data_IF_526681816278
#
_entry.id   IF_526681816278
#
_cell.length_a   1.000
_cell.length_b   1.000
_cell.length_c   1.000
_cell.angle_alpha   90.00
_cell.angle_beta   90.00
_cell.angle_gamma   90.00
#
_symmetry.space_group_name_H-M   'P 1'
#
loop_
_entity.id
_entity.type
_entity.pdbx_description
1 polymer ?
#
# COMPACT_ATOMS: atom_id res chain seq x y z
N UNK A 1 11.62 40.50 -21.42
CA UNK A 1 12.30 38.70 -20.87
C UNK A 1 12.20 38.48 -19.55
N UNK A 2 13.33 39.39 -19.01
CA UNK A 2 13.12 38.93 -17.37
C UNK A 2 11.86 38.55 -16.68
N UNK A 3 10.99 38.99 -16.44
CA UNK A 3 9.58 38.83 -15.35
C UNK A 3 9.13 37.09 -16.05
N UNK A 4 9.44 36.78 -17.57
CA UNK A 4 9.08 35.46 -17.99
C UNK A 4 9.83 34.77 -17.35
N UNK A 5 10.91 35.08 -17.07
CA UNK A 5 12.43 33.89 -16.38
C UNK A 5 11.93 33.89 -15.02
N UNK A 6 11.19 34.69 -14.14
CA UNK A 6 11.33 34.82 -12.80
C UNK A 6 9.69 33.87 -12.62
N UNK A 7 8.81 34.22 -13.27
CA UNK A 7 7.24 33.56 -13.36
C UNK A 7 7.84 31.94 -13.90
N UNK A 8 8.89 31.07 -14.64
CA UNK A 8 8.90 29.81 -14.70
C UNK A 8 9.86 29.43 -13.78
N UNK A 9 10.88 30.32 -13.03
CA UNK A 9 11.71 29.79 -12.71
C UNK A 9 10.55 29.34 -10.85
N UNK A 10 9.95 30.35 -10.43
CA UNK A 10 8.89 29.91 -9.46
C UNK A 10 7.84 29.48 -9.78
N UNK A 11 7.43 28.62 -10.61
CA UNK A 11 6.88 27.64 -11.10
C UNK A 11 7.58 26.58 -11.18
N UNK A 12 8.95 26.49 -11.48
CA UNK A 12 9.80 24.81 -11.26
C UNK A 12 9.97 25.12 -9.87
N UNK A 13 10.38 25.99 -9.05
CA UNK A 13 10.79 25.47 -7.55
C UNK A 13 9.28 24.91 -7.25
N UNK A 14 7.92 26.17 -7.45
CA UNK A 14 6.58 25.43 -7.20
C UNK A 14 6.54 24.10 -7.24
N UNK A 15 6.72 23.41 -8.40
CA UNK A 15 6.54 21.97 -9.17
C UNK A 15 7.45 20.92 -8.68
N UNK A 16 8.51 21.40 -8.30
CA UNK A 16 9.94 20.39 -7.92
C UNK A 16 9.89 20.77 -6.04
N UNK A 17 9.26 21.89 -5.74
CA UNK A 17 8.20 21.77 -4.29
C UNK A 17 7.53 20.43 -3.63
N UNK A 18 6.39 20.57 -4.61
CA UNK A 18 5.36 19.73 -4.37
C UNK A 18 5.57 18.72 -4.99
N UNK A 19 6.15 17.84 -6.11
CA UNK A 19 7.05 17.05 -6.37
C UNK A 19 7.69 16.41 -5.43
N UNK A 20 8.55 16.86 -4.56
CA UNK A 20 9.65 16.22 -4.15
C UNK A 20 9.14 15.42 -2.97
N UNK A 21 7.83 15.32 -2.33
CA UNK A 21 7.72 14.30 -1.60
C UNK A 21 7.51 12.79 -2.22
N UNK A 22 6.90 13.08 -3.93
CA UNK A 22 6.40 12.13 -4.83
C UNK A 22 7.87 11.62 -5.49
N UNK A 23 8.83 12.60 -5.33
CA UNK A 23 10.41 12.08 -5.98
C UNK A 23 11.15 11.27 -5.09
N UNK A 24 10.57 10.71 -4.05
CA UNK A 24 11.56 9.81 -3.20
C UNK A 24 9.92 8.73 -1.71
N UNK A 25 9.03 9.25 -1.84
CA UNK A 25 8.09 8.16 -1.55
C UNK A 25 7.56 6.83 -2.89
N UNK A 26 8.62 5.90 -1.53
CA UNK A 26 8.22 4.67 -1.71
C UNK A 26 7.15 4.68 -2.04
N UNK A 27 7.09 3.43 -3.38
CA UNK A 27 5.54 3.40 -4.08
C UNK A 27 4.43 2.88 -3.38
N UNK A 28 5.01 2.27 -2.18
CA UNK A 28 3.64 2.27 -1.20
C UNK A 28 2.86 2.83 -0.95
N UNK A 29 2.93 4.09 -1.15
CA UNK A 29 2.17 5.73 -0.44
C UNK A 29 0.83 5.52 -1.55
N UNK A 30 1.37 5.05 -3.13
CA UNK A 30 0.51 5.10 -4.40
C UNK A 30 -0.36 3.32 -4.55
N UNK A 31 -0.42 3.07 -3.35
CA UNK A 31 -1.11 1.75 -3.14
C UNK A 31 -2.44 2.23 -1.89
N UNK A 32 -1.83 3.10 -0.99
CA UNK A 32 -2.78 3.77 0.17
C UNK A 32 -3.55 5.25 -0.35
N UNK A 33 -3.82 5.86 -1.62
CA UNK A 33 -4.24 6.71 -1.64
C UNK A 33 -5.42 6.65 -2.70
N UNK A 34 -6.63 7.48 -2.52
CA UNK A 34 -8.09 7.22 -2.47
C UNK A 34 -8.71 6.09 -2.14
N UNK A 35 -9.85 7.20 -2.00
CA UNK A 35 -10.63 7.80 -1.21
C UNK A 35 -11.99 7.52 -1.00
N UNK A 36 -12.82 7.38 0.12
CA UNK A 36 -14.16 7.30 0.53
C UNK A 36 -14.45 7.08 2.37
N UNK A 37 -13.85 7.47 2.88
CA UNK A 37 -13.54 7.63 4.46
C UNK A 37 -14.12 7.39 5.00
N UNK A 38 -13.74 5.77 5.47
CA UNK A 38 -14.02 5.30 6.75
C UNK A 38 -12.79 5.15 7.76
N UNK A 39 -13.06 6.49 8.98
CA UNK A 39 -12.59 6.72 10.58
C UNK A 39 -12.65 5.37 11.06
N UNK A 40 -11.61 4.42 11.40
CA UNK A 40 -11.31 3.89 12.93
C UNK A 40 -10.36 4.29 13.37
N UNK A 41 -10.72 4.62 14.94
CA UNK A 41 -9.32 4.83 16.05
C UNK A 41 -8.64 6.18 15.58
N UNK A 42 -9.10 7.05 14.93
CA UNK A 42 -8.61 8.48 14.26
C UNK A 42 -7.87 8.27 12.85
N UNK A 43 -7.56 6.67 12.32
CA UNK A 43 -6.69 6.77 11.30
C UNK A 43 -8.49 6.22 9.98
N UNK A 44 -7.58 7.34 8.47
CA UNK A 44 -8.15 7.20 7.56
C UNK A 44 -7.99 6.20 6.76
N UNK A 45 -8.38 4.79 7.09
CA UNK A 45 -7.88 3.80 5.74
C UNK A 45 -9.06 4.38 4.35
N UNK A 46 -8.20 4.11 3.44
CA UNK A 46 -8.40 3.99 2.10
C UNK A 46 -8.75 2.85 1.08
N UNK A 47 -9.17 2.10 0.46
CA UNK A 47 -9.08 0.92 -0.25
C UNK A 47 -9.80 1.21 -1.67
N UNK A 48 -9.45 1.34 -2.90
CA UNK A 48 -9.99 0.94 -3.80
C UNK A 48 -11.52 0.22 -4.32
N UNK A 49 -12.40 0.38 -4.73
CA UNK A 49 -13.54 -0.85 -4.52
C UNK A 49 -12.92 -1.76 -5.78
N UNK A 50 -12.69 -1.39 -6.89
CA UNK A 50 -11.94 -2.26 -8.08
C UNK A 50 -10.48 -2.80 -7.95
N UNK A 51 -10.39 -3.87 -8.44
CA UNK A 51 -8.46 -4.14 -8.57
C UNK A 51 -8.16 -2.94 -9.47
N UNK A 52 -6.92 -2.76 -9.04
CA UNK A 52 -6.26 -1.66 -9.48
C UNK A 52 -5.35 -2.36 -10.93
N UNK A 53 -5.20 -3.93 -11.12
CA UNK A 53 -4.92 -5.00 -12.08
C UNK A 53 -4.86 -6.35 -11.74
N UNK A 54 -5.26 -6.76 -12.93
CA UNK A 54 -5.88 -8.13 -12.97
C UNK A 54 -5.00 -9.01 -12.91
N UNK A 55 -3.32 -8.39 -12.92
CA UNK A 55 -1.82 -9.37 -12.83
C UNK A 55 -1.58 -9.82 -11.23
N UNK A 56 -2.86 -8.94 -9.96
CA UNK A 56 -2.12 -8.78 -8.74
C UNK A 56 -2.98 -10.40 -8.58
N UNK A 57 -2.55 -11.16 -7.05
CA UNK A 57 -3.35 -11.55 -6.43
C UNK A 57 -4.20 -10.80 -5.28
N UNK A 58 -5.10 -10.88 -5.08
CA UNK A 58 -5.98 -10.59 -3.94
C UNK A 58 -6.14 -11.31 -3.25
N UNK A 59 -6.08 -10.59 -1.73
CA UNK A 59 -6.41 -11.39 -0.85
C UNK A 59 -7.63 -10.87 0.65
N UNK A 60 -8.10 -11.94 0.93
CA UNK A 60 -8.94 -11.06 2.06
C UNK A 60 -7.87 -11.42 3.27
N UNK A 61 -7.53 -10.10 4.36
CA UNK A 61 -6.81 -10.94 5.41
C UNK A 61 -7.76 -11.21 6.40
N UNK A 62 -7.70 -12.34 7.35
CA UNK A 62 -8.45 -13.40 7.99
C UNK A 62 -8.10 -13.21 9.56
N UNK A 63 -6.69 -13.12 9.41
CA UNK A 63 -6.12 -12.89 10.60
C UNK A 63 -4.64 -12.57 10.77
N UNK A 64 -4.16 -11.67 11.39
CA UNK A 64 -3.10 -10.87 11.55
C UNK A 64 -2.85 -10.90 13.21
N UNK A 65 -1.50 -11.73 13.55
CA UNK A 65 -1.21 -11.34 14.82
C UNK A 65 0.14 -11.05 15.05
N UNK A 66 0.82 -9.91 15.28
CA UNK A 66 2.12 -9.42 15.53
C UNK A 66 2.61 -10.50 16.76
N UNK A 67 4.03 -10.63 16.97
CA UNK A 67 4.58 -11.60 17.85
C UNK A 67 5.65 -10.66 18.14
N UNK A 68 6.19 -10.32 19.19
CA UNK A 68 7.47 -9.81 19.92
C UNK A 68 7.60 -8.38 19.22
N UNK A 69 7.26 -7.74 18.86
CA UNK A 69 6.82 -6.49 17.78
C UNK A 69 5.27 -5.11 18.49
N UNK A 70 6.40 -4.76 19.13
CA UNK A 70 5.56 -3.24 19.32
C UNK A 70 5.92 -2.18 18.31
N UNK A 71 5.31 -2.28 17.44
CA UNK A 71 5.71 -0.78 16.35
C UNK A 71 4.59 0.02 15.47
N UNK A 72 5.05 0.91 15.44
CA UNK A 72 3.61 2.21 14.48
C UNK A 72 3.30 0.73 13.20
N UNK A 73 4.17 0.57 12.90
CA UNK A 73 3.59 -0.34 11.28
C UNK A 73 3.11 -1.53 12.00
N UNK A 74 3.35 -2.02 13.25
CA UNK A 74 2.51 -3.26 14.06
C UNK A 74 1.11 -2.98 13.73
N UNK A 75 1.00 -1.65 14.51
CA UNK A 75 -0.22 -0.84 15.37
C UNK A 75 -1.52 -0.42 13.40
N UNK A 76 -0.42 0.09 12.70
CA UNK A 76 -1.56 0.28 11.58
C UNK A 76 -2.00 -0.83 10.85
N UNK A 77 -0.97 -1.91 10.41
CA UNK A 77 -1.27 -3.16 9.94
C UNK A 77 -2.06 -3.64 10.75
N UNK A 78 -2.15 -4.25 11.82
CA UNK A 78 -3.39 -4.65 12.39
C UNK A 78 -4.59 -3.76 13.12
N UNK A 79 -4.73 -2.10 12.55
CA UNK A 79 -6.04 -1.85 12.59
C UNK A 79 -6.68 -1.55 10.79
N UNK A 80 -5.79 -2.04 9.74
CA UNK A 80 -6.09 -2.02 8.96
C UNK A 80 -6.49 -3.22 8.51
N UNK A 81 -5.64 -4.56 8.89
CA UNK A 81 -6.38 -5.84 9.06
C UNK A 81 -7.93 -6.43 9.88
N UNK A 82 -8.10 -5.64 10.83
CA UNK A 82 -9.45 -5.67 11.67
C UNK A 82 -10.22 -4.80 10.37
N UNK A 83 -10.17 -3.64 10.46
CA UNK A 83 -11.31 -2.89 9.00
C UNK A 83 -11.46 -3.66 7.77
N UNK A 84 -10.83 -4.34 7.23
CA UNK A 84 -10.61 -5.08 5.91
C UNK A 84 -11.15 -6.44 5.97
N UNK A 85 -10.75 -7.45 7.34
CA UNK A 85 -12.23 -8.10 7.80
C UNK A 85 -13.37 -7.81 7.95
N UNK A 86 -13.65 -6.74 9.01
CA UNK A 86 -14.99 -6.30 9.05
C UNK A 86 -16.10 -5.94 8.16
N UNK A 87 -15.33 -5.52 7.08
CA UNK A 87 -15.91 -4.94 5.81
C UNK A 87 -15.88 -5.64 4.50
N UNK A 88 -15.37 -7.18 4.73
CA UNK A 88 -14.98 -8.15 3.70
C UNK A 88 -14.64 -7.76 2.75
N UNK A 89 -13.45 -6.92 2.75
CA UNK A 89 -12.67 -6.79 1.91
C UNK A 89 -10.99 -7.56 1.02
N UNK A 90 -11.35 -7.31 0.02
CA UNK A 90 -10.09 -8.35 -0.48
C UNK A 90 -8.85 -7.31 -0.90
N UNK A 91 -7.71 -7.08 -0.83
CA UNK A 91 -6.76 -5.86 -1.16
C UNK A 91 -5.64 -6.82 -1.64
N UNK A 92 -4.40 -6.22 -2.30
CA UNK A 92 -3.59 -6.81 -3.12
C UNK A 92 -2.42 -7.44 -2.34
N UNK A 93 -1.99 -8.62 -2.48
CA UNK A 93 -1.12 -9.32 -2.04
C UNK A 93 0.32 -8.28 -1.83
N UNK A 94 0.79 -8.06 -2.76
CA UNK A 94 2.18 -6.76 -2.61
C UNK A 94 1.78 -5.67 -1.71
N UNK A 95 1.04 -5.60 -1.16
CA UNK A 95 0.47 -4.77 -0.09
C UNK A 95 0.66 -5.32 1.04
N UNK A 96 0.24 -5.81 1.49
CA UNK A 96 0.17 -7.24 2.50
C UNK A 96 1.78 -7.30 3.03
N UNK A 97 2.66 -7.71 1.62
CA UNK A 97 4.09 -8.18 1.76
C UNK A 97 4.54 -6.85 2.49
N UNK A 98 3.90 -5.90 1.93
CA UNK A 98 5.28 -4.49 2.03
C UNK A 98 5.00 -4.14 3.54
N UNK A 99 3.38 -4.22 4.21
CA UNK A 99 3.01 -4.30 5.63
C UNK A 99 3.91 -4.91 6.39
N UNK A 100 3.88 -6.53 6.22
CA UNK A 100 4.72 -7.65 6.66
C UNK A 100 6.23 -7.05 7.11
N UNK A 101 6.96 -6.44 5.43
CA UNK A 101 7.96 -6.00 5.70
C UNK A 101 8.12 -5.14 6.62
N UNK A 102 7.67 -4.56 6.87
CA UNK A 102 7.81 -2.93 7.93
C UNK A 102 7.76 -3.49 8.93
N UNK A 103 6.84 -4.52 9.04
CA UNK A 103 7.06 -5.00 10.73
C UNK A 103 7.70 -5.98 11.05
N UNK A 104 8.71 -6.54 10.30
CA UNK A 104 9.54 -7.55 10.24
C UNK A 104 10.95 -7.10 10.24
N UNK A 105 10.89 -6.00 9.76
CA UNK A 105 12.14 -4.68 10.06
C UNK A 105 12.09 -3.95 11.02
N UNK A 106 10.94 -3.76 11.96
CA UNK A 106 10.89 -2.71 12.85
C UNK A 106 11.49 -3.21 14.18
N UNK A 107 11.45 -4.57 14.32
CA UNK A 107 12.68 -5.17 15.57
C UNK A 107 13.10 -6.35 15.60
N UNK A 108 14.21 -6.82 16.26
CA UNK A 108 15.08 -7.92 15.92
C UNK A 108 14.04 -9.38 16.81
N UNK A 109 13.66 -10.23 16.01
CA UNK A 109 13.21 -11.29 16.51
C UNK A 109 11.48 -10.59 16.26
N UNK A 110 11.15 -9.76 15.84
CA UNK A 110 9.16 -9.89 15.21
C UNK A 110 9.01 -10.77 14.22
N UNK A 111 8.22 -11.40 14.85
CA UNK A 111 7.43 -12.46 13.57
C UNK A 111 5.83 -12.15 13.62
N UNK A 112 5.42 -12.91 12.49
CA UNK A 112 3.77 -12.51 12.12
C UNK A 112 2.96 -13.75 12.19
N UNK A 113 1.92 -13.96 13.06
CA UNK A 113 1.06 -14.90 11.95
C UNK A 113 -0.04 -14.34 11.38
N UNK A 114 -0.52 -15.05 10.01
CA UNK A 114 -1.10 -14.74 9.18
C UNK A 114 -1.56 -15.97 8.02
N UNK A 115 -3.54 -15.15 8.38
CA UNK A 115 -4.46 -16.32 7.58
C UNK A 115 -4.89 -15.17 6.48
N UNK A 116 -4.38 -15.45 5.15
CA UNK A 116 -5.24 -14.93 3.89
C UNK A 116 -6.09 -16.14 3.08
N UNK A 117 -7.21 -15.27 2.63
CA UNK A 117 -7.64 -16.55 1.65
C UNK A 117 -8.10 -15.59 0.24
N UNK A 118 -7.44 -15.81 -0.98
CA UNK A 118 -7.32 -15.12 -2.19
C UNK A 118 -8.93 -15.48 -2.67
N UNK A 119 -9.26 -14.56 -3.95
CA UNK A 119 -10.58 -14.68 -4.27
C UNK A 119 -11.14 -15.69 -4.96
N UNK A 120 -10.37 -16.54 -5.52
CA UNK A 120 -10.18 -17.83 -5.36
C UNK A 120 -10.42 -18.74 -4.39
N UNK A 121 -10.30 -18.37 -3.63
CA UNK A 121 -11.11 -19.22 -1.82
C UNK A 121 -10.34 -20.25 -1.59
N UNK A 122 -8.79 -20.29 -2.31
CA UNK A 122 -7.50 -20.87 -1.60
C UNK A 122 -7.02 -19.96 -0.70
N UNK A 123 -6.78 -20.74 0.64
CA UNK A 123 -5.82 -20.07 1.96
C UNK A 123 -4.88 -20.52 1.56
N UNK A 124 -4.09 -19.47 2.74
CA UNK A 124 -2.60 -19.41 2.67
C UNK A 124 -2.60 -18.54 4.51
N UNK A 125 -1.75 -19.77 4.71
CA UNK A 125 -1.94 -19.40 6.55
C UNK A 125 0.04 -19.52 6.57
N UNK A 126 0.47 -18.90 7.67
CA UNK A 126 1.90 -18.57 7.46
C UNK A 126 1.83 -18.41 9.26
N UNK A 127 2.20 -19.45 9.56
CA UNK A 127 2.95 -19.27 11.43
C UNK A 127 3.61 -18.24 11.57
N UNK A 128 4.88 -17.74 10.85
CA UNK A 128 5.80 -16.88 11.07
C UNK A 128 6.40 -15.88 9.37
N UNK A 129 5.26 -14.83 9.22
CA UNK A 129 5.82 -14.41 7.78
C UNK A 129 7.30 -13.72 7.66
N UNK A 130 8.11 -13.43 8.91
CA UNK A 130 9.11 -12.88 8.79
C UNK A 130 10.50 -13.94 8.57
N UNK A 131 10.02 -15.44 8.54
CA UNK A 131 10.21 -16.37 8.00
C UNK A 131 10.50 -16.63 6.47
N UNK A 132 9.22 -15.86 5.94
CA UNK A 132 8.85 -16.09 4.12
C UNK A 132 9.82 -15.68 3.72
N UNK A 133 10.33 -15.85 3.11
CA UNK A 133 11.28 -14.83 1.54
C UNK A 133 10.28 -14.57 0.73
N UNK A 134 9.03 -15.37 0.22
CA UNK A 134 8.18 -15.13 -0.71
C UNK A 134 7.18 -14.40 -0.02
N UNK A 135 6.70 -13.49 1.03
CA UNK A 135 6.09 -12.69 1.84
C UNK A 135 6.80 -11.48 1.86
N UNK A 136 8.20 -11.32 2.46
CA UNK A 136 8.76 -10.43 2.77
C UNK A 136 9.18 -9.78 1.17
N UNK A 137 9.02 -10.40 -0.03
CA UNK A 137 9.68 -9.68 -1.68
C UNK A 137 8.43 -9.60 -1.89
N UNK A 138 7.86 -7.40 -2.05
CA UNK A 138 7.29 -7.41 -2.78
C UNK A 138 7.25 -6.89 -4.64
N UNK A 139 6.11 -6.56 -5.29
CA UNK A 139 7.23 -5.93 -6.45
C UNK A 139 6.36 -4.63 -6.63
N UNK A 140 7.19 -3.27 -6.97
CA UNK A 140 6.46 -2.05 -7.54
C UNK A 140 5.59 -2.24 -8.40
N UNK A 141 4.61 -1.08 -8.34
CA UNK A 141 3.39 -1.05 -9.21
C UNK A 141 4.21 -0.71 -10.90
N UNK A 142 5.18 -0.09 -10.80
CA UNK A 142 5.77 0.10 -11.85
C UNK A 142 6.67 -1.10 -12.72
N UNK A 143 6.54 -2.30 -12.26
CA UNK A 143 7.19 -3.64 -12.70
C UNK A 143 5.70 -4.10 -13.37
N UNK A 144 4.53 -3.72 -12.54
CA UNK A 144 2.86 -4.22 -13.68
C UNK A 144 2.94 -3.62 -14.95
N UNK A 145 3.22 -4.82 -16.12
CA UNK A 145 2.75 -3.96 -17.28
C UNK A 145 1.34 -3.83 -17.39
N UNK A 146 0.71 -4.40 -16.54
CA UNK A 146 -0.60 -4.49 -16.98
C UNK A 146 -1.62 -4.01 -16.21
N UNK A 147 -1.18 -2.20 -16.09
CA UNK A 147 -2.07 -1.61 -15.62
C UNK A 147 -3.77 -1.26 -16.60
N UNK A 148 -4.43 -1.86 -16.15
CA UNK A 148 -6.22 -1.89 -16.77
C UNK A 148 -6.19 -0.15 -18.03
N UNK A 149 -6.72 -0.35 -18.94
CA UNK A 149 -7.20 0.83 -19.47
C UNK A 149 -7.53 2.66 -18.72
N UNK A 150 -8.60 1.55 -17.61
CA UNK A 150 -8.88 2.36 -16.45
C UNK A 150 -7.74 3.07 -15.03
N UNK A 151 -7.12 1.79 -14.95
CA UNK A 151 -5.80 2.30 -14.52
C UNK A 151 -5.24 3.85 -14.94
N UNK A 152 -4.76 3.75 -16.10
CA UNK A 152 -3.88 4.32 -16.72
C UNK A 152 -4.73 5.35 -16.89
N UNK A 153 -5.82 5.98 -16.61
CA UNK A 153 -7.36 7.01 -16.93
C UNK A 153 -7.03 8.06 -15.52
N UNK A 154 -6.90 7.12 -14.03
CA UNK A 154 -7.04 7.43 -12.45
C UNK A 154 -5.20 8.31 -12.92
N UNK A 155 -4.23 7.02 -13.16
CA UNK A 155 -2.84 7.63 -13.25
C UNK A 155 -2.32 9.08 -14.12
N UNK A 156 -3.24 9.51 -15.05
CA UNK A 156 -2.87 10.76 -15.95
C UNK A 156 -3.48 11.25 -15.18
N UNK A 157 -5.00 11.13 -14.38
CA UNK A 157 -5.42 12.62 -13.77
C UNK A 157 -4.29 12.68 -12.69
N UNK A 158 -4.00 12.02 -11.60
CA UNK A 158 -2.87 12.09 -10.70
C UNK A 158 -1.72 12.80 -11.08
N UNK A 159 -1.18 12.66 -12.22
CA UNK A 159 0.10 13.01 -13.28
C UNK A 159 -0.73 14.84 -13.39
N UNK A 160 -1.64 15.51 -12.76
CA UNK A 160 -2.29 17.00 -13.42
C UNK A 160 -2.38 17.17 -11.94
N UNK A 161 -2.51 16.93 -10.80
CA UNK A 161 -3.16 17.56 -9.70
C UNK A 161 -2.17 17.43 -8.35
#
# INVERSE_FOLDING_TARGET
MFAVMVVVLVNAVFVVNNLAPYLGLHYAGAMTMFSNQAAIDGRHFFMPKLALSDAGVYVAIQRFEPRNVESPAASEFGAFAAWTGSTRRVVNLNFVRYHASQVCGSAPNASIELSLRTEAGAQMDFENVCAEPSMLRYAPLTSMSDCKPVCWGYVKQWARS
#
